data_IF_665133798950
#
_entry.id   IF_665133798950
#
_cell.length_a   1.000
_cell.length_b   1.000
_cell.length_c   1.000
_cell.angle_alpha   90.00
_cell.angle_beta   90.00
_cell.angle_gamma   90.00
#
_symmetry.space_group_name_H-M   'P 1'
#
loop_
_entity.id
_entity.type
_entity.pdbx_description
1 polymer ?
#
# COMPACT_ATOMS: atom_id res chain seq x y z
N UNK A 1 30.16 16.36 -11.61
CA UNK A 1 29.44 14.84 -10.86
C UNK A 1 28.13 15.34 -10.67
N UNK A 2 27.32 14.58 -11.37
CA UNK A 2 25.25 14.84 -11.18
C UNK A 2 24.83 14.33 -10.39
N UNK A 3 24.42 15.09 -9.17
CA UNK A 3 23.62 13.88 -7.97
C UNK A 3 22.13 14.33 -8.08
N UNK A 4 21.24 13.41 -7.67
CA UNK A 4 20.00 13.56 -7.40
C UNK A 4 19.65 13.11 -6.03
N UNK A 5 18.60 13.63 -4.86
CA UNK A 5 18.13 13.10 -3.84
C UNK A 5 16.58 12.51 -3.83
N UNK A 6 16.23 11.57 -3.58
CA UNK A 6 14.87 10.63 -4.02
C UNK A 6 14.31 10.96 -2.55
N UNK A 7 13.20 10.63 -2.48
CA UNK A 7 12.56 10.33 -0.79
C UNK A 7 12.20 8.70 -0.78
N UNK A 8 13.10 8.65 -0.04
CA UNK A 8 12.52 7.02 1.17
C UNK A 8 11.23 7.41 1.41
N UNK A 9 10.38 6.34 1.23
CA UNK A 9 9.01 5.86 1.88
C UNK A 9 8.96 4.92 2.95
N UNK A 10 8.41 4.79 4.08
CA UNK A 10 8.72 3.79 4.75
C UNK A 10 7.40 2.79 4.17
N UNK A 11 7.63 1.25 4.77
CA UNK A 11 6.56 0.44 4.06
C UNK A 11 6.76 -0.66 5.20
N UNK A 12 6.32 -1.84 4.71
CA UNK A 12 6.09 -3.30 5.08
C UNK A 12 6.43 -4.20 4.04
N UNK A 13 6.91 -5.65 4.17
CA UNK A 13 6.49 -6.60 3.39
C UNK A 13 6.47 -7.78 4.31
N UNK A 14 5.88 -8.97 4.66
CA UNK A 14 5.93 -10.07 4.90
C UNK A 14 6.57 -9.75 6.68
N UNK A 15 5.56 -8.71 7.36
CA UNK A 15 5.86 -7.88 8.67
C UNK A 15 7.16 -7.62 8.98
N UNK A 16 8.09 -7.03 8.10
CA UNK A 16 8.89 -6.69 7.84
C UNK A 16 9.50 -5.11 7.65
N UNK A 17 9.64 -3.63 8.15
CA UNK A 17 10.13 -2.76 7.50
C UNK A 17 11.08 -2.90 6.38
N UNK A 18 10.25 -2.21 5.34
CA UNK A 18 11.44 -1.53 4.05
C UNK A 18 11.33 0.01 4.11
N UNK A 19 12.37 0.64 3.06
CA UNK A 19 12.34 1.95 2.22
C UNK A 19 11.82 1.53 1.12
N UNK A 20 11.11 1.96 0.28
CA UNK A 20 10.99 2.11 -1.19
C UNK A 20 10.98 3.51 -1.60
N UNK A 21 11.11 3.52 -2.82
CA UNK A 21 10.43 4.75 -3.70
C UNK A 21 9.85 4.99 -4.74
N UNK A 22 8.20 5.85 -4.37
CA UNK A 22 7.21 5.79 -5.57
C UNK A 22 7.55 7.32 -6.59
N UNK A 23 7.60 6.33 -7.73
CA UNK A 23 7.90 7.26 -8.96
C UNK A 23 6.57 7.84 -9.88
N UNK A 24 5.96 6.73 -10.08
CA UNK A 24 4.76 7.12 -11.05
C UNK A 24 3.20 6.28 -10.51
N UNK A 25 2.19 6.86 -10.69
CA UNK A 25 0.55 6.10 -10.76
C UNK A 25 0.40 6.56 -12.02
N UNK A 26 -0.82 5.83 -12.25
CA UNK A 26 -1.80 6.11 -13.18
C UNK A 26 -2.79 6.58 -12.73
N UNK A 27 -2.92 7.04 -11.95
CA UNK A 27 -4.10 7.71 -11.38
C UNK A 27 -4.16 9.24 -10.56
N UNK A 28 -4.59 10.11 -11.31
CA UNK A 28 -4.30 11.64 -10.32
C UNK A 28 -4.16 11.79 -8.92
N UNK A 29 -5.13 11.02 -8.44
CA UNK A 29 -5.44 11.33 -6.70
C UNK A 29 -4.28 10.67 -6.20
N UNK A 30 -4.01 9.36 -6.85
CA UNK A 30 -2.87 8.55 -6.43
C UNK A 30 -1.67 9.13 -6.47
N UNK A 31 -1.22 10.03 -7.74
CA UNK A 31 -0.17 10.76 -7.96
C UNK A 31 0.02 11.94 -6.80
N UNK A 32 -1.37 12.60 -6.64
CA UNK A 32 -1.23 13.91 -5.74
C UNK A 32 -0.88 13.16 -4.39
N UNK A 33 -1.28 12.36 -3.80
CA UNK A 33 -1.23 12.01 -2.29
C UNK A 33 0.18 11.20 -2.07
N UNK A 34 0.80 10.84 -3.14
CA UNK A 34 1.92 9.85 -2.90
C UNK A 34 3.24 10.56 -3.05
N UNK A 35 2.26 12.13 -4.16
CA UNK A 35 3.27 12.89 -4.88
C UNK A 35 4.74 12.18 -6.08
N UNK A 36 3.58 11.65 -6.90
CA UNK A 36 4.64 10.53 -7.70
C UNK A 36 4.38 11.62 -9.33
N UNK A 37 4.88 11.04 -10.55
CA UNK A 37 4.12 11.37 -11.82
C UNK A 37 3.29 10.73 -12.24
N UNK A 38 1.98 11.57 -12.63
CA UNK A 38 1.05 11.05 -13.56
C UNK A 38 1.25 10.55 -14.64
N UNK A 39 1.18 9.33 -14.46
CA UNK A 39 1.37 8.35 -15.74
C UNK A 39 0.25 7.20 -16.04
N UNK A 40 -0.77 8.17 -16.82
CA UNK A 40 -2.24 7.39 -17.15
C UNK A 40 -2.15 6.21 -18.00
N UNK A 41 -1.10 6.47 -19.10
CA UNK A 41 -0.74 4.95 -19.75
C UNK A 41 -0.03 3.29 -19.23
N UNK A 42 0.20 3.83 -17.77
CA UNK A 42 0.01 2.92 -16.88
C UNK A 42 -1.49 2.09 -16.58
N UNK A 43 -2.44 2.69 -16.82
CA UNK A 43 -3.91 2.12 -16.64
C UNK A 43 -4.56 0.77 -17.59
N UNK A 44 -3.23 0.80 -18.49
CA UNK A 44 -3.59 -0.70 -19.39
C UNK A 44 -3.04 -1.69 -18.94
N UNK A 45 -2.39 -2.03 -17.98
CA UNK A 45 -2.04 -2.87 -17.13
C UNK A 45 -2.75 -3.88 -16.54
N UNK A 46 -2.93 -4.99 -17.02
CA UNK A 46 -3.76 -5.90 -16.64
C UNK A 46 -3.87 -6.17 -14.73
N UNK A 47 -4.99 -5.86 -14.22
CA UNK A 47 -4.87 -5.89 -12.66
C UNK A 47 -5.44 -6.79 -12.23
N UNK A 48 -5.36 -7.49 -11.03
CA UNK A 48 -6.52 -8.04 -10.14
C UNK A 48 -5.86 -9.71 -10.59
N UNK A 49 -4.45 -10.48 -11.23
CA UNK A 49 -4.31 -10.93 -11.98
C UNK A 49 -2.52 -11.50 -11.25
N UNK A 50 -2.90 -11.26 -9.84
CA UNK A 50 -0.90 -11.54 -9.49
C UNK A 50 -0.93 -12.87 -9.06
N UNK A 51 0.32 -13.55 -8.89
CA UNK A 51 0.71 -14.24 -8.36
C UNK A 51 0.48 -15.86 -9.47
N UNK A 52 0.29 -15.45 -10.53
CA UNK A 52 0.39 -16.19 -11.95
C UNK A 52 1.60 -16.11 -12.56
N UNK A 53 2.33 -16.87 -13.07
CA UNK A 53 3.21 -17.12 -14.03
C UNK A 53 3.37 -16.01 -15.01
N UNK A 54 2.43 -15.34 -15.00
CA UNK A 54 2.42 -13.93 -16.21
C UNK A 54 2.22 -12.76 -16.20
N UNK A 55 2.03 -12.50 -14.03
CA UNK A 55 1.23 -11.48 -14.31
C UNK A 55 2.64 -10.42 -14.17
N UNK A 56 2.30 -9.56 -14.51
CA UNK A 56 3.95 -8.40 -14.48
C UNK A 56 3.02 -7.33 -13.00
N UNK A 57 1.99 -7.83 -12.34
CA UNK A 57 1.83 -7.00 -11.00
C UNK A 57 1.83 -7.63 -9.80
N UNK A 58 1.95 -7.00 -8.93
CA UNK A 58 2.15 -7.55 -7.44
C UNK A 58 1.49 -6.82 -6.48
N UNK A 59 0.55 -7.12 -5.48
CA UNK A 59 0.62 -6.20 -4.80
C UNK A 59 0.52 -5.36 -3.68
N UNK A 60 -0.23 -4.06 -3.75
CA UNK A 60 0.17 -2.68 -2.66
C UNK A 60 -1.06 -2.75 -1.94
N UNK A 61 -0.69 -2.95 -0.40
CA UNK A 61 -2.05 -2.72 0.47
C UNK A 61 -2.49 -1.38 0.91
N UNK A 62 -3.08 -0.62 1.22
CA UNK A 62 -3.33 0.77 1.18
C UNK A 62 -4.57 1.01 2.14
N UNK A 63 -4.65 1.06 3.53
CA UNK A 63 -5.63 1.75 3.94
C UNK A 63 -5.99 2.94 4.07
N UNK A 64 -7.52 3.47 3.87
CA UNK A 64 -8.47 4.93 3.58
C UNK A 64 -8.16 5.07 5.09
N UNK A 65 -8.41 4.37 6.02
CA UNK A 65 -8.77 4.89 7.01
C UNK A 65 -8.11 4.13 8.59
N UNK A 66 -6.63 3.52 7.99
CA UNK A 66 -5.89 3.10 9.29
C UNK A 66 -5.90 4.03 10.55
N UNK A 67 -5.13 3.69 11.48
CA UNK A 67 -5.24 4.47 12.54
C UNK A 67 -4.19 5.97 12.31
N UNK A 68 -5.28 6.95 13.04
CA UNK A 68 -4.61 8.37 12.73
C UNK A 68 -4.32 8.83 14.37
N UNK A 69 -4.50 8.55 15.38
CA UNK A 69 -4.16 9.07 16.67
C UNK A 69 -3.09 9.07 16.79
N UNK A 70 -2.69 10.48 17.65
CA UNK A 70 -1.09 10.84 18.01
C UNK A 70 -0.06 11.26 16.73
N UNK A 71 -0.39 10.57 15.61
CA UNK A 71 -0.22 11.45 14.42
C UNK A 71 1.25 10.33 14.07
N UNK A 72 2.33 11.13 13.64
CA UNK A 72 3.51 10.59 13.35
C UNK A 72 4.42 9.47 14.30
N UNK A 73 3.86 10.07 15.65
CA UNK A 73 4.45 9.43 16.99
C UNK A 73 3.89 8.26 17.57
N UNK A 74 2.57 7.67 16.79
CA UNK A 74 1.28 6.48 16.83
C UNK A 74 2.27 5.51 15.91
N UNK A 75 2.86 4.67 16.94
CA UNK A 75 3.31 3.45 15.61
C UNK A 75 2.15 2.56 15.14
N UNK A 76 0.95 2.95 15.45
CA UNK A 76 0.53 2.04 14.80
C UNK A 76 -0.15 3.08 13.22
N UNK A 77 0.11 4.03 13.05
CA UNK A 77 -0.32 4.61 12.30
C UNK A 77 -0.21 4.36 10.63
N UNK A 78 -1.13 4.53 10.18
CA UNK A 78 -1.40 3.62 8.75
C UNK A 78 -2.77 4.31 8.31
N UNK A 79 -2.25 4.45 6.39
CA UNK A 79 -3.67 4.78 5.45
C UNK A 79 -3.35 6.24 5.02
N UNK A 80 -3.74 6.75 3.75
CA UNK A 80 -4.33 7.59 3.33
C UNK A 80 -4.92 8.65 4.35
N UNK A 81 -6.06 8.78 5.09
CA UNK A 81 -6.22 9.40 6.33
C UNK A 81 -5.44 10.17 7.21
N UNK A 82 -4.49 8.87 7.58
CA UNK A 82 -3.35 9.60 8.67
C UNK A 82 -2.32 10.48 7.47
N UNK A 83 -2.09 9.70 6.50
CA UNK A 83 -1.01 11.23 5.39
C UNK A 83 -1.73 12.36 4.84
N UNK A 84 -3.25 12.79 5.01
CA UNK A 84 -3.68 13.63 4.89
C UNK A 84 -3.73 14.79 6.11
N UNK A 85 -3.80 13.90 7.10
CA UNK A 85 -4.26 14.47 9.00
C UNK A 85 -2.53 14.90 8.98
N UNK A 86 -1.51 15.27 9.02
CA UNK A 86 -0.59 14.58 9.33
C UNK A 86 1.20 15.24 8.41
N UNK A 87 0.69 15.06 7.05
CA UNK A 87 1.43 15.49 6.27
C UNK A 87 2.41 14.27 5.70
N UNK A 88 2.48 13.28 6.45
CA UNK A 88 3.56 12.13 6.32
C UNK A 88 2.95 11.28 5.20
N UNK A 89 3.62 10.73 4.86
CA UNK A 89 3.67 9.65 3.49
C UNK A 89 2.99 8.41 4.28
N UNK A 90 2.42 7.37 3.22
CA UNK A 90 1.38 6.22 4.54
C UNK A 90 2.35 5.06 4.16
N UNK A 91 1.73 3.79 5.34
CA UNK A 91 2.78 3.11 5.77
C UNK A 91 2.28 1.86 5.19
N UNK A 92 2.34 2.15 3.23
CA UNK A 92 1.56 0.92 3.13
C UNK A 92 2.36 -0.37 2.87
N UNK A 93 1.72 -1.63 3.05
CA UNK A 93 2.41 -2.80 2.97
C UNK A 93 2.12 -3.21 1.35
N UNK A 94 3.08 -4.47 1.42
CA UNK A 94 3.43 -4.65 0.07
C UNK A 94 3.16 -6.22 0.34
N UNK A 95 3.00 -7.30 -0.96
CA UNK A 95 2.93 -8.74 -1.13
C UNK A 95 4.49 -8.96 -1.64
N UNK A 96 4.73 -9.53 -2.54
CA UNK A 96 6.10 -10.27 -2.59
C UNK A 96 7.48 -8.98 -3.10
N UNK A 97 8.56 -9.31 -2.51
CA UNK A 97 9.49 -8.39 -2.58
C UNK A 97 10.75 -8.95 -3.09
N UNK A 98 11.62 -8.13 -3.44
CA UNK A 98 12.95 -9.14 -4.19
C UNK A 98 13.32 -9.76 -2.68
N UNK A 99 14.02 -10.95 -3.28
CA UNK A 99 14.98 -11.88 -2.30
C UNK A 99 14.20 -12.30 -1.21
N UNK A 100 12.67 -12.01 -1.44
CA UNK A 100 11.74 -12.38 -0.20
C UNK A 100 10.80 -13.49 -0.74
N UNK A 101 10.35 -13.24 -2.47
CA UNK A 101 9.39 -14.04 -2.98
C UNK A 101 9.31 -13.52 -4.61
N UNK A 102 9.25 -14.64 -5.19
CA UNK A 102 9.35 -14.81 -6.77
C UNK A 102 8.54 -14.33 -7.76
N UNK A 103 7.90 -13.58 -7.36
CA UNK A 103 6.55 -12.81 -7.71
C UNK A 103 6.44 -11.67 -8.16
N UNK A 104 7.52 -10.41 -7.22
CA UNK A 104 7.82 -9.81 -6.98
C UNK A 104 7.87 -8.80 -8.54
N UNK A 105 7.20 -7.69 -8.93
CA UNK A 105 7.36 -7.17 -9.40
C UNK A 105 7.19 -5.92 -9.18
N UNK A 106 8.30 -4.19 -9.51
CA UNK A 106 8.18 -3.00 -9.48
C UNK A 106 6.43 -2.27 -9.83
N UNK A 107 5.81 -3.16 -10.43
CA UNK A 107 4.87 -2.82 -10.64
C UNK A 107 3.57 -3.20 -10.09
N UNK A 108 2.74 -2.04 -9.11
CA UNK A 108 1.94 -2.83 -7.99
C UNK A 108 0.62 -1.74 -8.52
N UNK A 109 -0.17 -3.13 -8.39
CA UNK A 109 -1.92 -2.96 -7.94
C UNK A 109 -2.42 -2.84 -7.33
N UNK A 110 -2.98 -1.74 -6.81
CA UNK A 110 -3.34 -1.48 -5.32
C UNK A 110 -5.04 -1.64 -4.87
N UNK A 111 -4.48 -2.11 -3.88
CA UNK A 111 -5.44 -3.30 -3.04
C UNK A 111 -5.92 -2.38 -2.13
N UNK A 112 -6.93 -2.11 -2.30
CA UNK A 112 -6.56 -0.43 -1.09
C UNK A 112 -8.31 -1.08 -0.09
N UNK A 113 -7.64 -0.85 1.21
CA UNK A 113 -8.76 -1.73 2.02
C UNK A 113 -9.43 -0.50 3.10
N UNK A 114 -10.84 -0.39 3.65
CA UNK A 114 -11.44 -0.07 4.53
C UNK A 114 -11.47 -0.93 5.99
N UNK A 115 -10.94 -0.37 7.00
CA UNK A 115 -11.57 -0.83 8.45
C UNK A 115 -13.04 -0.60 8.62
N UNK A 116 -13.84 -1.65 9.24
CA UNK A 116 -15.13 -1.91 9.27
C UNK A 116 -15.59 -0.83 10.73
N UNK A 117 -16.78 0.46 11.02
CA UNK A 117 -17.16 0.70 12.29
C UNK A 117 -17.06 -0.47 13.24
N UNK A 118 -17.69 -1.65 13.38
CA UNK A 118 -18.08 -2.78 14.04
C UNK A 118 -16.17 -3.37 14.63
N UNK A 119 -15.16 -3.14 13.72
CA UNK A 119 -13.91 -3.36 14.08
C UNK A 119 -12.90 -2.29 14.83
N UNK A 120 -13.17 -0.98 14.49
CA UNK A 120 -12.94 -0.13 14.87
C UNK A 120 -13.40 -0.04 16.08
N UNK A 121 -14.68 0.24 16.70
CA UNK A 121 -15.26 0.03 17.99
C UNK A 121 -14.87 -1.27 18.59
N UNK A 122 -14.32 -1.94 18.43
CA UNK A 122 -13.81 -3.41 19.18
C UNK A 122 -12.23 -3.07 19.47
N UNK A 123 -11.84 -1.73 18.49
CA UNK A 123 -10.25 -1.76 19.19
C UNK A 123 -9.11 -2.53 18.09
N UNK A 124 -9.89 -2.77 17.18
CA UNK A 124 -8.62 -3.91 16.20
C UNK A 124 -7.92 -3.01 15.02
N UNK A 125 -8.52 -2.05 14.75
CA UNK A 125 -7.56 -0.76 13.98
C UNK A 125 -6.39 -0.40 14.48
N UNK A 126 -5.62 -0.65 13.43
CA UNK A 126 -3.67 -0.50 14.00
C UNK A 126 -2.76 -0.85 12.52
N UNK A 127 -1.67 -1.09 12.57
CA UNK A 127 -1.13 -0.86 11.48
C UNK A 127 -0.77 -2.55 11.07
N UNK A 128 -1.36 -2.50 9.77
CA UNK A 128 -0.90 -4.06 8.81
C UNK A 128 -0.07 -4.08 8.27
N UNK A 129 1.08 -4.88 8.70
CA UNK A 129 2.09 -5.08 7.87
C UNK A 129 2.51 -6.26 7.26
N UNK A 130 1.49 -7.33 7.08
CA UNK A 130 1.46 -8.33 6.16
C UNK A 130 0.57 -8.66 5.28
N UNK A 131 0.72 -9.49 4.33
CA UNK A 131 -0.28 -9.22 3.28
C UNK A 131 -0.88 -10.49 3.51
N UNK A 132 -0.93 -11.69 4.20
CA UNK A 132 -1.65 -12.38 4.75
C UNK A 132 -3.38 -12.40 5.82
N UNK A 133 -2.24 -11.20 6.71
CA UNK A 133 -2.75 -11.04 7.33
C UNK A 133 -4.56 -10.05 7.09
N UNK A 134 -3.74 -8.79 6.19
CA UNK A 134 -5.07 -7.87 5.36
C UNK A 134 -5.99 -9.32 4.33
N UNK A 135 -5.49 -10.09 3.78
CA UNK A 135 -6.37 -10.72 3.24
C UNK A 135 -7.23 -11.78 4.40
N UNK A 136 -7.07 -12.01 5.21
CA UNK A 136 -7.83 -13.15 6.73
C UNK A 136 -8.13 -11.74 6.94
N UNK A 137 -8.19 -10.66 7.25
CA UNK A 137 -8.97 -9.76 7.63
C UNK A 137 -10.07 -9.35 6.61
N UNK A 138 -9.81 -9.23 5.44
CA UNK A 138 -10.75 -9.21 4.28
C UNK A 138 -11.62 -9.98 4.42
N UNK A 139 -11.21 -11.60 4.42
CA UNK A 139 -12.28 -12.39 4.34
C UNK A 139 -12.83 -12.62 5.47
N UNK A 140 -12.70 -12.05 6.48
CA UNK A 140 -13.56 -12.50 7.80
C UNK A 140 -13.82 -11.24 8.13
N UNK A 141 -14.65 -10.18 6.99
CA UNK A 141 -15.26 -9.02 7.47
C UNK A 141 -14.68 -8.09 8.42
N UNK A 142 -13.60 -8.00 8.83
CA UNK A 142 -13.13 -6.50 9.77
C UNK A 142 -12.68 -6.17 8.92
N UNK A 143 -11.99 -6.17 7.44
CA UNK A 143 -11.57 -4.63 6.57
C UNK A 143 -12.70 -5.24 5.22
N UNK A 144 -12.83 -4.09 4.46
CA UNK A 144 -13.82 -4.29 3.50
C UNK A 144 -12.92 -3.70 2.44
N UNK A 145 -13.81 -3.38 1.13
CA UNK A 145 -12.81 -2.21 -0.02
C UNK A 145 -13.27 -1.14 0.66
N UNK A 146 -13.15 0.09 0.18
CA UNK A 146 -13.36 1.18 0.23
C UNK A 146 -15.43 1.53 0.16
N UNK A 147 -15.94 2.37 1.19
CA UNK A 147 -17.39 2.41 1.64
C UNK A 147 -18.26 0.82 1.68
N UNK A 148 -17.38 0.03 2.40
CA UNK A 148 -17.99 -1.42 2.76
C UNK A 148 -18.16 -2.57 1.35
N UNK A 149 -17.75 -2.19 0.28
CA UNK A 149 -17.53 -2.65 -0.91
C UNK A 149 -16.89 -3.96 -0.90
N UNK A 150 -17.17 -4.96 -1.73
CA UNK A 150 -15.91 -6.09 -1.43
C UNK A 150 -14.31 -5.92 -1.81
N UNK A 151 -13.58 -6.41 -0.92
CA UNK A 151 -12.30 -6.59 -0.97
C UNK A 151 -11.56 -7.12 -2.39
N UNK A 152 -10.51 -6.20 -2.83
CA UNK A 152 -9.62 -6.56 -3.88
C UNK A 152 -9.30 -5.44 -4.86
N UNK A 153 -8.57 -5.45 -6.17
CA UNK A 153 -8.10 -5.14 -6.61
C UNK A 153 -8.71 -3.62 -7.20
N UNK A 154 -8.14 -2.36 -6.56
CA UNK A 154 -8.93 -1.34 -7.08
C UNK A 154 -8.94 -0.22 -8.44
N UNK A 155 -7.78 -1.11 -8.86
CA UNK A 155 -7.21 -0.47 -10.55
C UNK A 155 -5.79 0.47 -10.69
N UNK A 156 -5.76 1.19 -9.63
CA UNK A 156 -4.54 2.54 -9.89
C UNK A 156 -3.34 1.42 -9.82
N UNK A 157 -2.85 1.83 -10.99
CA UNK A 157 -1.15 1.02 -11.03
C UNK A 157 0.15 1.87 -10.75
N UNK A 158 0.44 1.49 -9.75
CA UNK A 158 1.84 2.24 -8.94
C UNK A 158 3.18 1.99 -9.44
N UNK A 159 4.31 2.44 -9.89
CA UNK A 159 5.70 2.05 -9.52
C UNK A 159 6.71 2.45 -8.41
N UNK A 160 6.84 1.46 -7.69
CA UNK A 160 7.54 1.26 -6.55
C UNK A 160 8.69 0.39 -6.17
N UNK A 161 10.04 1.27 -5.91
CA UNK A 161 11.07 0.23 -6.09
C UNK A 161 11.20 0.26 -4.30
N UNK A 162 11.12 -1.07 -4.22
CA UNK A 162 12.13 -1.54 -2.90
C UNK A 162 13.69 -1.18 -2.48
N UNK A 163 14.15 0.12 -1.85
CA UNK A 163 15.43 0.61 -2.08
C UNK A 163 16.00 -0.18 -0.65
N UNK A 164 15.49 -0.50 -0.01
CA UNK A 164 15.94 -1.46 1.33
C UNK A 164 15.15 -2.00 1.93
N UNK A 165 16.05 -2.85 2.33
CA UNK A 165 15.46 -4.49 3.97
C UNK A 165 15.51 -3.28 4.80
N UNK A 166 14.68 -3.38 6.19
CA UNK A 166 15.27 -2.89 7.29
C UNK A 166 15.10 -4.01 8.52
N UNK A 167 16.68 -4.60 8.72
CA UNK A 167 16.66 -5.65 9.93
C UNK A 167 16.93 -4.94 11.36
#
# INVERSE_FOLDING_TARGET
NRTVTLSLINGYSFGKPVFYISTESSDPTVSAIEGNTFAPRLRRIETGVDDISRSAVERIFIATNGETKGGCQNPQRQGLGAALLDGHRPNNTFGGIPTTATDYSPVWDANVYEWTEEAIEKGYRGLLTEEFRILKLARDGYITGPNGAPYGSFGPVIVCGVAARLN
#
